data_IF_168000980258
#
_entry.id   IF_168000980258
#
_cell.length_a   1.000
_cell.length_b   1.000
_cell.length_c   1.000
_cell.angle_alpha   90.00
_cell.angle_beta   90.00
_cell.angle_gamma   90.00
#
_symmetry.space_group_name_H-M   'P 1'
#
loop_
_entity.id
_entity.type
_entity.pdbx_description
1 polymer ?
#
# COMPACT_ATOMS: atom_id res chain seq x y z
N UNK A 1 -39.20 36.91 44.71
CA UNK A 1 -37.95 37.07 44.67
C UNK A 1 -36.98 35.44 44.32
N UNK A 2 -37.62 34.11 44.56
CA UNK A 2 -37.23 32.96 44.17
C UNK A 2 -37.41 32.71 42.46
N UNK A 3 -37.88 33.21 41.52
CA UNK A 3 -37.67 32.67 40.11
C UNK A 3 -36.99 33.43 38.93
N UNK A 4 -36.02 34.05 40.14
CA UNK A 4 -34.78 34.47 38.71
C UNK A 4 -33.73 33.51 39.18
N UNK A 5 -33.48 33.21 40.14
CA UNK A 5 -32.40 32.30 40.78
C UNK A 5 -32.57 31.00 40.15
N UNK A 6 -33.52 30.35 40.04
CA UNK A 6 -33.83 28.65 39.85
C UNK A 6 -33.90 29.16 38.27
N UNK A 7 -34.02 30.02 37.55
CA UNK A 7 -33.74 30.45 35.63
C UNK A 7 -32.49 30.50 35.62
N UNK A 8 -30.90 31.20 36.51
CA UNK A 8 -30.10 30.71 36.55
C UNK A 8 -29.16 30.07 36.60
N UNK A 9 -30.05 28.72 37.49
CA UNK A 9 -29.28 27.54 37.42
C UNK A 9 -29.69 27.02 36.74
N UNK A 10 -30.64 27.05 36.44
CA UNK A 10 -30.81 26.11 34.88
C UNK A 10 -30.62 26.02 33.60
N UNK A 11 -29.95 27.54 33.06
CA UNK A 11 -28.89 28.21 32.10
C UNK A 11 -27.87 27.01 32.42
N UNK A 12 -27.04 27.60 33.88
CA UNK A 12 -25.85 26.81 34.02
C UNK A 12 -25.59 25.44 33.80
N UNK A 13 -26.59 24.62 34.50
CA UNK A 13 -26.65 23.14 34.05
C UNK A 13 -26.86 22.71 32.68
N UNK A 14 -27.60 23.72 31.82
CA UNK A 14 -27.90 23.44 30.24
C UNK A 14 -26.83 23.63 29.45
N UNK A 15 -25.97 24.60 29.90
CA UNK A 15 -24.77 24.77 29.65
C UNK A 15 -23.52 23.83 29.64
N UNK A 16 -23.33 23.26 30.74
CA UNK A 16 -22.80 22.29 31.66
C UNK A 16 -22.86 20.76 30.91
N UNK A 17 -23.83 20.94 30.48
CA UNK A 17 -24.48 19.26 29.38
C UNK A 17 -24.46 19.31 28.19
N UNK A 18 -24.57 20.74 27.68
CA UNK A 18 -23.59 20.83 26.21
C UNK A 18 -22.63 20.49 26.05
N UNK A 19 -21.75 21.34 26.79
CA UNK A 19 -20.13 21.06 27.14
C UNK A 19 -19.62 19.71 27.15
N UNK A 20 -20.31 18.85 27.87
CA UNK A 20 -19.74 17.60 28.67
C UNK A 20 -20.64 16.84 27.04
N UNK A 21 -21.17 16.93 26.48
CA UNK A 21 -22.08 16.07 25.56
C UNK A 21 -21.21 16.58 24.25
N UNK A 22 -20.36 17.57 24.19
CA UNK A 22 -19.11 18.42 22.97
C UNK A 22 -17.49 17.12 23.42
N UNK A 23 -17.28 17.46 24.96
CA UNK A 23 -16.14 16.85 25.18
C UNK A 23 -16.10 15.15 24.90
N UNK A 24 -17.44 14.49 25.23
CA UNK A 24 -17.96 13.14 24.90
C UNK A 24 -17.86 12.52 23.17
N UNK A 25 -18.64 13.45 22.27
CA UNK A 25 -18.43 13.66 21.25
C UNK A 25 -17.00 13.59 20.26
N UNK A 26 -16.33 14.59 20.81
CA UNK A 26 -14.68 14.38 20.70
C UNK A 26 -13.92 13.24 20.89
N UNK A 27 -14.06 13.16 21.96
CA UNK A 27 -13.56 11.57 22.86
C UNK A 27 -14.23 10.60 21.87
N UNK A 28 -15.24 10.48 21.71
CA UNK A 28 -15.93 9.25 20.66
C UNK A 28 -15.02 9.40 19.54
N UNK A 29 -15.24 10.92 18.79
CA UNK A 29 -14.49 10.26 17.68
C UNK A 29 -12.85 10.57 17.63
N UNK A 30 -11.91 10.87 18.70
CA UNK A 30 -10.70 10.53 18.87
C UNK A 30 -10.56 9.21 19.21
N UNK A 31 -11.76 7.92 19.65
CA UNK A 31 -11.31 7.34 19.76
C UNK A 31 -11.80 6.17 18.80
N UNK A 32 -12.63 6.85 17.89
CA UNK A 32 -13.00 6.27 16.52
C UNK A 32 -11.64 6.71 15.54
N UNK A 33 -10.98 7.62 15.48
CA UNK A 33 -9.77 7.26 14.49
C UNK A 33 -9.04 6.31 14.78
N UNK A 34 -9.40 5.32 13.22
CA UNK A 34 -8.59 4.37 12.94
C UNK A 34 -7.14 4.57 13.34
N UNK A 35 -7.18 3.95 13.63
CA UNK A 35 -5.45 3.85 13.40
C UNK A 35 -4.68 4.63 12.47
N UNK A 36 -3.44 5.81 12.53
CA UNK A 36 -3.35 6.31 11.48
C UNK A 36 -2.45 5.36 10.78
N UNK A 37 -3.01 5.03 9.79
CA UNK A 37 -2.16 4.40 8.40
C UNK A 37 -0.88 5.17 8.33
N UNK A 38 0.32 4.56 8.78
CA UNK A 38 1.66 5.10 8.84
C UNK A 38 1.77 5.40 7.38
N UNK A 39 2.55 5.80 6.64
CA UNK A 39 2.64 6.56 5.57
C UNK A 39 2.58 5.63 5.00
N UNK A 40 2.36 4.48 3.35
CA UNK A 40 2.72 3.66 3.34
C UNK A 40 4.06 3.31 2.32
N UNK A 41 4.67 2.88 2.34
CA UNK A 41 6.38 3.35 1.73
C UNK A 41 5.26 2.65 -0.08
N UNK A 42 6.79 3.60 -0.86
CA UNK A 42 6.47 3.69 -2.05
C UNK A 42 6.21 2.12 -2.57
N UNK A 43 6.75 1.03 -2.06
CA UNK A 43 7.14 -0.60 -2.14
C UNK A 43 5.24 -0.61 -1.71
N UNK A 44 5.33 -0.83 -0.43
CA UNK A 44 3.46 -1.07 -0.50
C UNK A 44 2.60 -0.20 -1.22
N UNK A 45 2.59 0.67 -2.07
CA UNK A 45 1.65 1.30 -2.49
C UNK A 45 1.65 0.58 -3.78
N UNK A 46 2.48 -0.45 -4.20
CA UNK A 46 3.44 -0.96 -5.19
C UNK A 46 2.68 -1.68 -5.36
N UNK A 47 2.68 -3.04 -4.13
CA UNK A 47 2.33 -4.07 -3.97
C UNK A 47 0.78 -3.77 -4.04
N UNK A 48 0.27 -3.17 -3.18
CA UNK A 48 -1.19 -2.69 -2.94
C UNK A 48 -1.53 -2.33 -4.05
N UNK A 49 -1.54 -2.25 -5.55
CA UNK A 49 -1.40 -2.01 -6.60
C UNK A 49 -1.59 -3.30 -7.15
N UNK A 50 -0.89 -4.00 -7.25
CA UNK A 50 -0.30 -5.13 -7.75
C UNK A 50 -1.72 -5.88 -7.16
N UNK A 51 -1.67 -5.84 -5.75
CA UNK A 51 -2.63 -6.60 -5.35
C UNK A 51 -4.21 -7.00 -5.81
N UNK A 52 -4.52 -5.40 -5.70
CA UNK A 52 -5.86 -4.88 -6.20
C UNK A 52 -6.13 -5.43 -8.35
N UNK A 53 -5.33 -5.02 -8.64
CA UNK A 53 -5.29 -5.57 -10.03
C UNK A 53 -5.43 -6.80 -10.50
N UNK A 54 -4.88 -7.98 -9.29
CA UNK A 54 -4.92 -9.35 -9.93
C UNK A 54 -6.41 -9.78 -9.00
N UNK A 55 -6.40 -9.58 -7.70
CA UNK A 55 -8.46 -9.71 -7.10
C UNK A 55 -8.86 -9.50 -8.15
N UNK A 56 -9.01 -7.92 -8.61
CA UNK A 56 -10.08 -7.71 -9.90
C UNK A 56 -10.05 -8.71 -11.10
N UNK A 57 -8.74 -8.88 -11.72
CA UNK A 57 -8.95 -9.97 -12.95
C UNK A 57 -9.32 -10.97 -12.44
N UNK A 58 -9.10 -11.89 -11.26
CA UNK A 58 -9.27 -13.02 -10.58
C UNK A 58 -10.62 -13.35 -10.56
N UNK A 59 -11.21 -12.05 -9.85
CA UNK A 59 -13.25 -12.01 -9.47
C UNK A 59 -13.65 -12.37 -10.63
N UNK A 60 -13.24 -12.35 -11.86
CA UNK A 60 -14.32 -11.92 -13.29
C UNK A 60 -13.95 -13.78 -14.20
N UNK A 61 -12.79 -14.61 -13.29
CA UNK A 61 -13.56 -15.82 -13.76
C UNK A 61 -14.31 -16.78 -13.03
N UNK A 62 -15.41 -17.13 -13.94
CA UNK A 62 -16.85 -17.81 -13.87
C UNK A 62 -16.74 -18.79 -12.03
N UNK A 63 -17.94 -18.76 -11.09
CA UNK A 63 -17.52 -19.75 -10.19
C UNK A 63 -16.64 -19.26 -9.18
N UNK A 64 -15.77 -18.03 -8.99
CA UNK A 64 -14.93 -17.47 -8.19
C UNK A 64 -16.33 -16.63 -7.68
N UNK A 65 -16.25 -16.71 -5.97
CA UNK A 65 -17.14 -15.86 -5.53
C UNK A 65 -16.66 -14.91 -4.68
N UNK A 66 -15.03 -15.14 -4.22
CA UNK A 66 -14.57 -14.02 -3.19
C UNK A 66 -13.25 -14.49 -3.22
N UNK A 67 -11.94 -13.65 -3.79
CA UNK A 67 -10.89 -13.92 -4.12
C UNK A 67 -9.86 -12.99 -3.27
N UNK A 68 -8.81 -13.22 -2.67
CA UNK A 68 -7.80 -12.31 -1.88
C UNK A 68 -6.25 -13.01 -1.92
N UNK A 69 -5.59 -11.74 -2.43
CA UNK A 69 -4.20 -11.80 -3.29
C UNK A 69 -3.20 -11.20 -2.49
N UNK A 70 -1.84 -12.27 -1.83
CA UNK A 70 -1.14 -11.28 -1.11
C UNK A 70 0.53 -11.28 -2.30
N UNK A 71 1.34 -10.68 -2.25
CA UNK A 71 2.20 -10.36 -3.38
C UNK A 71 3.53 -10.42 -2.62
N UNK A 72 4.42 -10.76 -2.94
CA UNK A 72 5.94 -10.69 -1.77
C UNK A 72 7.18 -10.33 -2.90
N UNK A 73 7.54 -9.36 -2.81
CA UNK A 73 8.42 -8.85 -3.37
C UNK A 73 10.28 -8.86 -3.08
N UNK A 74 11.13 -8.83 -3.39
CA UNK A 74 12.18 -8.34 -2.98
C UNK A 74 12.78 -7.56 -3.39
N UNK A 75 13.27 -6.10 -1.89
CA UNK A 75 13.73 -5.39 -2.29
C UNK A 75 12.68 -3.74 -1.98
N UNK A 76 12.95 -3.01 -2.84
CA UNK A 76 11.88 -2.04 -2.55
C UNK A 76 12.12 -1.23 -3.91
N UNK A 77 11.40 -0.23 -3.76
CA UNK A 77 11.31 0.63 -5.29
C UNK A 77 12.37 1.47 -4.85
N UNK A 78 12.76 1.69 -6.24
CA UNK A 78 14.46 2.37 -6.07
C UNK A 78 14.55 3.90 -7.13
N UNK A 79 14.29 4.49 -6.95
CA UNK A 79 14.74 5.62 -7.76
C UNK A 79 16.15 5.75 -8.20
N UNK A 80 16.07 5.83 -10.01
CA UNK A 80 17.44 5.91 -10.82
C UNK A 80 17.36 7.40 -10.99
N UNK A 81 18.54 7.65 -10.77
CA UNK A 81 18.89 8.87 -11.16
C UNK A 81 20.03 9.26 -12.63
N UNK A 82 20.28 10.20 -12.70
CA UNK A 82 21.30 10.65 -14.25
C UNK A 82 22.91 10.68 -13.18
N UNK A 83 23.25 9.61 -13.52
CA UNK A 83 24.91 9.63 -13.39
C UNK A 83 25.98 10.48 -14.68
N UNK A 84 26.93 10.92 -14.36
CA UNK A 84 28.09 10.98 -15.41
C UNK A 84 29.55 10.11 -14.80
N UNK A 85 29.82 9.65 -15.75
CA UNK A 85 31.09 9.00 -15.57
C UNK A 85 32.46 9.97 -16.42
N UNK A 86 33.53 10.10 -15.63
CA UNK A 86 34.41 10.44 -15.87
C UNK A 86 35.49 9.30 -15.28
N UNK A 87 36.17 8.69 -16.35
CA UNK A 87 37.33 8.32 -16.24
C UNK A 87 38.79 9.06 -16.82
N UNK A 88 39.94 8.51 -15.83
CA UNK A 88 41.09 9.59 -15.56
C UNK A 88 42.02 8.29 -15.67
N UNK A 89 42.91 8.44 -16.73
CA UNK A 89 44.39 7.40 -16.71
C UNK A 89 44.79 8.09 -16.66
N UNK A 90 45.94 8.03 -15.39
CA UNK A 90 47.21 8.19 -15.42
C UNK A 90 48.26 7.35 -14.78
N UNK A 91 49.66 6.88 -15.53
CA UNK A 91 50.42 5.47 -15.26
C UNK A 91 49.88 4.12 -15.44
N UNK A 92 48.93 4.23 -16.30
CA UNK A 92 48.63 3.15 -16.44
C UNK A 92 47.37 2.47 -15.49
N UNK A 93 47.12 3.21 -14.44
CA UNK A 93 45.68 3.08 -13.43
C UNK A 93 44.41 4.00 -13.93
N UNK A 94 43.59 3.55 -14.33
CA UNK A 94 42.32 4.00 -14.34
C UNK A 94 41.21 4.02 -13.36
N UNK A 95 40.96 5.48 -12.78
CA UNK A 95 39.98 5.78 -11.78
C UNK A 95 38.85 6.93 -12.71
N UNK A 96 37.47 5.86 -12.34
CA UNK A 96 36.53 6.05 -12.64
C UNK A 96 35.63 6.85 -11.53
N UNK A 97 35.37 8.35 -11.72
CA UNK A 97 34.46 8.80 -10.93
C UNK A 97 33.37 8.98 -11.51
N UNK A 98 32.57 8.30 -10.71
CA UNK A 98 31.04 8.46 -11.05
C UNK A 98 29.91 10.33 -10.03
N UNK A 99 29.41 10.94 -10.69
CA UNK A 99 28.88 11.82 -9.74
C UNK A 99 27.07 12.07 -10.62
N UNK A 100 26.26 12.16 -9.34
CA UNK A 100 24.83 12.47 -9.46
C UNK A 100 25.08 14.01 -10.77
N UNK A 101 23.91 14.15 -11.35
CA UNK A 101 23.63 14.82 -12.12
C UNK A 101 22.58 15.51 -11.46
N UNK A 102 22.47 17.24 -11.26
CA UNK A 102 21.57 17.55 -10.65
C UNK A 102 20.75 19.13 -11.83
N UNK A 103 19.70 19.38 -11.82
CA UNK A 103 19.18 20.32 -12.55
C UNK A 103 18.13 20.65 -11.42
N UNK A 104 17.81 22.14 -11.42
CA UNK A 104 17.42 23.35 -10.11
C UNK A 104 17.83 23.12 -8.65
N UNK A 105 18.97 22.44 -8.29
CA UNK A 105 19.54 21.80 -7.44
C UNK A 105 18.99 20.52 -6.48
N UNK A 106 18.34 20.02 -7.65
CA UNK A 106 17.82 18.62 -7.01
C UNK A 106 18.39 17.83 -8.18
N UNK A 107 18.89 16.69 -7.24
CA UNK A 107 19.19 15.19 -8.51
C UNK A 107 18.25 14.72 -9.77
N UNK A 108 19.08 14.79 -10.55
CA UNK A 108 17.80 14.40 -11.85
C UNK A 108 17.43 13.06 -11.99
N UNK A 109 16.62 12.86 -11.60
CA UNK A 109 15.41 11.15 -11.30
C UNK A 109 15.06 11.01 -12.82
N UNK A 110 15.76 10.41 -13.49
CA UNK A 110 15.40 9.48 -14.82
C UNK A 110 14.49 8.61 -14.89
N UNK A 111 14.05 8.04 -13.66
CA UNK A 111 12.86 6.75 -13.68
C UNK A 111 12.86 6.04 -12.34
N UNK A 112 12.42 4.96 -12.62
CA UNK A 112 12.22 3.98 -10.99
C UNK A 112 12.02 2.46 -11.54
N UNK A 113 12.80 1.90 -10.58
CA UNK A 113 13.28 -0.03 -10.20
C UNK A 113 12.33 -0.35 -9.09
N UNK A 114 11.32 -1.21 -10.18
CA UNK A 114 10.62 -1.91 -8.96
C UNK A 114 10.84 -2.95 -8.28
N UNK A 115 10.40 -3.36 -7.18
CA UNK A 115 11.33 -4.71 -6.95
C UNK A 115 10.65 -6.25 -7.60
N UNK A 116 11.52 -7.00 -7.60
CA UNK A 116 11.00 -8.56 -8.33
C UNK A 116 10.06 -9.13 -7.72
N UNK A 117 8.75 -9.63 -7.88
CA UNK A 117 8.30 -10.47 -7.18
C UNK A 117 8.55 -11.86 -7.03
N UNK A 118 8.53 -12.20 -5.55
CA UNK A 118 9.31 -13.51 -5.41
C UNK A 118 8.24 -14.79 -5.11
N UNK A 119 6.90 -14.25 -4.57
CA UNK A 119 5.85 -15.11 -4.71
C UNK A 119 4.23 -14.99 -4.54
N UNK A 120 3.77 -15.46 -5.25
CA UNK A 120 1.82 -14.66 -4.88
C UNK A 120 1.07 -15.80 -4.12
N UNK A 121 0.73 -15.50 -2.98
CA UNK A 121 -0.60 -16.36 -2.19
C UNK A 121 -1.89 -15.74 -3.14
N UNK A 122 -2.55 -16.60 -3.62
CA UNK A 122 -4.24 -16.21 -4.08
C UNK A 122 -4.97 -17.32 -3.21
N UNK A 123 -5.83 -16.74 -2.44
CA UNK A 123 -6.99 -17.58 -1.54
C UNK A 123 -8.15 -17.37 -2.45
N UNK A 124 -8.67 -18.14 -2.81
CA UNK A 124 -10.27 -18.55 -3.56
C UNK A 124 -11.55 -19.12 -2.81
N UNK A 125 -12.44 -18.29 -3.08
CA UNK A 125 -14.14 -19.03 -2.65
C UNK A 125 -14.60 -19.58 -3.99
N UNK A 126 -15.63 -20.37 -3.49
CA UNK A 126 -16.50 -21.12 -4.17
C UNK A 126 -15.56 -21.30 -5.40
N UNK A 127 -14.45 -21.79 -5.54
CA UNK A 127 -13.48 -22.97 -6.82
C UNK A 127 -13.52 -24.61 -5.95
N UNK A 128 -14.40 -24.97 -6.31
CA UNK A 128 -14.14 -26.40 -6.25
C UNK A 128 -13.41 -27.66 -7.03
N UNK A 129 -13.59 -26.83 -8.42
CA UNK A 129 -12.80 -27.73 -9.67
C UNK A 129 -11.21 -27.30 -9.89
N UNK A 130 -10.79 -28.52 -10.32
CA UNK A 130 -9.11 -28.23 -10.77
C UNK A 130 -9.11 -27.68 -11.56
N UNK A 131 -9.92 -27.50 -12.66
CA UNK A 131 -10.08 -26.42 -14.35
C UNK A 131 -10.37 -25.14 -13.50
N UNK A 132 -10.63 -24.78 -12.98
CA UNK A 132 -10.88 -23.52 -12.25
C UNK A 132 -9.41 -23.17 -11.34
N UNK A 133 -8.76 -23.98 -10.73
CA UNK A 133 -7.58 -23.69 -9.80
C UNK A 133 -6.38 -23.32 -11.05
N UNK A 134 -6.58 -24.34 -11.82
CA UNK A 134 -5.45 -24.13 -13.22
C UNK A 134 -5.80 -22.74 -13.82
N UNK A 135 -7.06 -22.44 -14.23
CA UNK A 135 -6.97 -21.06 -15.09
C UNK A 135 -6.31 -19.41 -13.95
N UNK A 136 -6.51 -20.10 -12.83
CA UNK A 136 -6.30 -18.98 -12.09
C UNK A 136 -3.93 -19.03 -11.87
N UNK A 137 -4.01 -20.32 -11.77
CA UNK A 137 -2.81 -19.97 -11.61
C UNK A 137 -1.96 -19.55 -13.61
N UNK A 138 -2.66 -20.14 -14.33
CA UNK A 138 -2.16 -20.07 -15.70
C UNK A 138 -2.41 -18.48 -15.60
N UNK A 139 -3.27 -17.97 -14.79
CA UNK A 139 -4.05 -16.35 -15.24
C UNK A 139 -2.51 -15.10 -14.71
N UNK A 140 -2.25 -15.88 -13.11
CA UNK A 140 -0.79 -15.34 -12.54
C UNK A 140 0.14 -15.21 -12.64
N UNK A 141 0.70 -16.76 -13.36
CA UNK A 141 1.93 -17.58 -14.23
C UNK A 141 1.99 -15.51 -15.72
N UNK A 142 0.97 -15.96 -16.54
CA UNK A 142 1.10 -15.24 -17.92
C UNK A 142 0.90 -13.80 -17.18
N UNK A 143 0.36 -12.84 -16.14
CA UNK A 143 0.20 -11.40 -15.70
C UNK A 143 1.96 -11.00 -15.08
N UNK A 144 2.68 -12.02 -13.97
CA UNK A 144 3.46 -11.56 -13.52
C UNK A 144 4.69 -12.11 -13.89
N UNK A 145 4.94 -13.18 -15.08
CA UNK A 145 5.98 -13.74 -15.75
C UNK A 145 6.70 -14.65 -14.70
N UNK A 146 6.25 -15.14 -13.90
CA UNK A 146 7.24 -16.28 -12.46
C UNK A 146 6.55 -17.46 -12.71
N UNK A 147 7.55 -18.39 -12.18
CA UNK A 147 7.23 -19.73 -12.14
C UNK A 147 6.01 -20.58 -11.31
N UNK A 148 5.76 -21.05 -11.62
CA UNK A 148 4.49 -21.90 -10.89
C UNK A 148 4.72 -22.80 -9.28
N UNK A 149 5.65 -22.73 -9.29
CA UNK A 149 6.61 -23.02 -7.69
C UNK A 149 6.25 -21.67 -6.94
N UNK A 150 6.60 -20.63 -7.13
CA UNK A 150 6.23 -19.67 -6.40
C UNK A 150 4.99 -18.81 -6.17
N UNK A 151 4.23 -19.64 -7.01
CA UNK A 151 2.75 -19.61 -6.84
C UNK A 151 1.55 -20.19 -5.80
N UNK A 152 1.04 -20.17 -4.95
CA UNK A 152 0.25 -20.81 -4.05
C UNK A 152 -1.35 -20.81 -4.29
N UNK A 153 -2.24 -21.34 -4.48
CA UNK A 153 -3.44 -21.01 -4.44
C UNK A 153 -4.45 -22.23 -3.34
N UNK A 154 -4.78 -21.50 -2.59
CA UNK A 154 -5.78 -22.34 -1.50
C UNK A 154 -7.01 -21.96 -1.90
N UNK A 155 -8.18 -22.89 -2.32
CA UNK A 155 -9.12 -22.89 -2.19
C UNK A 155 -10.58 -23.19 -0.79
N UNK A 156 -11.18 -22.20 -0.72
CA UNK A 156 -11.76 -22.46 0.29
C UNK A 156 -13.75 -22.93 0.02
#
# INVERSE_FOLDING_TARGET
MDNEKNRKFKKEYVIASVLFAVVVAVAFFSLNKKDGAEPKSETEYYVCALENKLEKAISGIDGIKKVRVVVSVSGAVEKLYQTDEKSVTESGKTTVTTSTVFSGGKPLQIGEKYPEITGVLVVVKGVNDVTSKMNVLDAVTAVFDISCDKIRIIAQ
#
